data_IF_059133562113
#
_entry.id   IF_059133562113
#
_cell.length_a   1.000
_cell.length_b   1.000
_cell.length_c   1.000
_cell.angle_alpha   90.00
_cell.angle_beta   90.00
_cell.angle_gamma   90.00
#
_symmetry.space_group_name_H-M   'P 1'
#
loop_
_entity.id
_entity.type
_entity.pdbx_description
1 polymer ?
#
# COMPACT_ATOMS: atom_id res chain seq x y z
N UNK A 1 15.23 -2.57 30.65
CA UNK A 1 14.06 -1.68 29.51
C UNK A 1 13.59 -2.79 29.14
N UNK A 2 11.59 -3.03 28.66
CA UNK A 2 11.42 -3.94 27.85
C UNK A 2 11.10 -3.48 26.24
N UNK A 3 11.59 -4.85 25.24
CA UNK A 3 11.35 -3.71 24.17
C UNK A 3 10.11 -4.56 23.50
N UNK A 4 9.44 -3.82 22.52
CA UNK A 4 8.11 -4.70 21.65
C UNK A 4 8.57 -3.94 20.46
N UNK A 5 7.85 -5.18 19.36
CA UNK A 5 7.95 -4.96 18.07
C UNK A 5 6.55 -4.35 17.78
N UNK A 6 6.67 -3.65 16.84
CA UNK A 6 5.77 -3.10 16.03
C UNK A 6 5.54 -2.90 14.54
N UNK A 7 4.55 -3.75 14.09
CA UNK A 7 4.64 -3.69 12.48
C UNK A 7 3.37 -3.13 11.71
N UNK A 8 2.99 -2.56 10.83
CA UNK A 8 2.03 -1.76 10.14
C UNK A 8 1.54 -3.57 9.05
N UNK A 9 2.16 -4.34 8.68
CA UNK A 9 2.55 -5.06 7.67
C UNK A 9 2.96 -6.23 8.15
N UNK A 10 2.26 -6.97 9.28
CA UNK A 10 2.81 -7.94 10.27
C UNK A 10 2.95 -9.50 9.26
N UNK A 11 2.94 -9.27 7.94
CA UNK A 11 3.23 -11.01 7.24
C UNK A 11 4.62 -10.83 6.83
N UNK A 12 4.96 -11.98 6.43
CA UNK A 12 6.01 -12.62 5.67
C UNK A 12 5.94 -12.36 4.68
N UNK A 13 7.08 -11.83 3.67
CA UNK A 13 7.21 -11.57 1.96
C UNK A 13 7.20 -12.87 1.65
N UNK A 14 6.33 -13.70 1.09
CA UNK A 14 6.31 -14.68 0.38
C UNK A 14 6.30 -13.87 -1.05
N UNK A 15 6.79 -14.85 -1.50
CA UNK A 15 7.36 -14.57 -3.11
C UNK A 15 6.20 -15.02 -3.81
N UNK A 16 6.24 -15.06 -5.41
CA UNK A 16 5.26 -15.83 -5.97
C UNK A 16 4.84 -17.30 -5.77
N UNK A 17 4.81 -17.72 -4.35
CA UNK A 17 4.02 -19.07 -4.03
C UNK A 17 3.00 -18.06 -3.17
N UNK A 18 1.88 -18.32 -3.20
CA UNK A 18 0.93 -17.68 -1.95
C UNK A 18 0.87 -18.69 -1.33
N UNK A 19 1.38 -19.12 -0.41
CA UNK A 19 1.27 -19.68 1.13
C UNK A 19 0.46 -18.70 2.04
N UNK A 20 -0.86 -18.16 1.42
CA UNK A 20 -1.50 -17.57 2.53
C UNK A 20 -0.89 -16.33 3.18
N UNK A 21 -1.80 -15.76 3.81
CA UNK A 21 -1.54 -14.71 4.43
C UNK A 21 -0.87 -15.22 6.06
N UNK A 22 0.11 -15.52 6.36
CA UNK A 22 0.91 -16.07 7.22
C UNK A 22 1.14 -14.59 7.88
N UNK A 23 0.71 -14.45 9.33
CA UNK A 23 1.30 -13.67 10.35
C UNK A 23 2.28 -13.83 10.85
N UNK A 24 3.20 -13.41 11.69
CA UNK A 24 4.30 -13.58 12.28
C UNK A 24 4.14 -14.34 13.81
N UNK A 25 4.31 -15.16 13.97
CA UNK A 25 4.26 -16.40 15.11
C UNK A 25 4.17 -15.46 16.21
N UNK A 26 5.34 -14.88 16.62
CA UNK A 26 4.96 -13.97 17.77
C UNK A 26 3.68 -12.30 17.62
N UNK A 27 2.79 -12.61 17.03
CA UNK A 27 2.48 -11.73 16.79
C UNK A 27 0.96 -12.02 18.61
N UNK A 28 1.19 -11.25 19.39
CA UNK A 28 0.57 -11.15 20.62
C UNK A 28 -0.99 -10.32 20.26
N UNK A 29 -1.12 -9.13 19.84
CA UNK A 29 -1.95 -8.58 19.37
C UNK A 29 -2.14 -7.34 17.69
N UNK A 30 -3.54 -7.67 17.29
CA UNK A 30 -3.42 -7.00 15.42
C UNK A 30 -4.50 -6.10 15.58
N UNK A 31 -4.27 -5.34 14.90
CA UNK A 31 -5.56 -4.85 14.42
C UNK A 31 -5.40 -3.71 13.14
N UNK A 32 -6.70 -4.76 12.39
CA UNK A 32 -6.70 -5.14 10.98
C UNK A 32 -6.97 -3.55 10.39
N UNK A 33 -6.53 -3.24 9.26
CA UNK A 33 -7.39 -2.49 8.26
C UNK A 33 -8.48 -2.12 7.88
N UNK A 34 -9.49 -3.00 8.12
CA UNK A 34 -10.86 -3.58 7.95
C UNK A 34 -11.19 -3.02 9.28
N UNK A 35 -10.82 -3.31 10.22
CA UNK A 35 -11.66 -2.86 11.96
C UNK A 35 -11.49 -1.72 11.76
N UNK A 36 -10.14 -0.95 11.75
CA UNK A 36 -9.93 0.59 11.50
C UNK A 36 -10.98 1.28 10.59
N UNK A 37 -11.65 0.87 9.67
CA UNK A 37 -12.34 1.63 8.67
C UNK A 37 -13.99 1.33 9.63
N UNK A 38 -13.92 0.23 10.00
CA UNK A 38 -15.54 -0.06 10.70
C UNK A 38 -15.62 0.78 12.28
N UNK A 39 -14.26 0.70 12.48
CA UNK A 39 -14.09 1.47 14.01
C UNK A 39 -14.76 3.51 13.72
N UNK A 40 -14.07 3.37 12.65
CA UNK A 40 -14.25 4.98 12.25
C UNK A 40 -12.71 5.72 12.69
N UNK A 41 -11.74 5.45 13.08
CA UNK A 41 -10.61 5.04 13.07
C UNK A 41 -9.24 5.56 11.76
N UNK A 42 -9.85 5.18 10.88
CA UNK A 42 -9.46 5.18 9.88
C UNK A 42 -10.09 5.40 7.96
N UNK A 43 -9.93 6.41 7.61
CA UNK A 43 -10.49 6.59 6.26
C UNK A 43 -10.54 6.22 5.13
N UNK A 44 -11.76 5.59 4.52
CA UNK A 44 -11.71 4.54 3.72
C UNK A 44 -10.74 5.12 2.29
N UNK A 45 -10.05 3.92 1.53
CA UNK A 45 -9.03 4.76 0.55
C UNK A 45 -10.20 5.06 -0.60
N UNK A 46 -9.81 6.26 -1.24
CA UNK A 46 -10.54 6.48 -2.72
C UNK A 46 -9.62 6.64 -3.60
N UNK A 47 -9.31 6.19 -5.16
CA UNK A 47 -9.29 6.26 -5.77
C UNK A 47 -8.99 7.75 -7.07
N UNK A 48 -7.99 8.47 -6.96
CA UNK A 48 -8.35 9.54 -7.32
C UNK A 48 -8.28 9.55 -8.60
N UNK A 49 -9.44 9.74 -9.26
CA UNK A 49 -9.87 9.76 -10.39
C UNK A 49 -9.56 11.16 -10.99
N UNK A 50 -9.80 12.07 -10.00
CA UNK A 50 -10.00 13.52 -10.53
C UNK A 50 -8.77 14.37 -10.25
N UNK A 51 -8.07 15.54 -10.79
CA UNK A 51 -7.14 16.44 -10.69
C UNK A 51 -8.16 17.55 -10.75
N UNK A 52 -8.09 18.74 -9.64
CA UNK A 52 -8.63 19.81 -9.87
C UNK A 52 -8.45 20.67 -11.09
N UNK A 53 -7.39 20.31 -11.35
CA UNK A 53 -6.84 21.20 -12.54
C UNK A 53 -6.98 21.96 -14.30
N UNK A 54 -8.77 20.93 -14.20
CA UNK A 54 -9.48 21.26 -15.75
C UNK A 54 -10.48 20.50 -15.72
N UNK A 55 -11.75 21.11 -15.90
CA UNK A 55 -13.16 20.52 -16.08
C UNK A 55 -13.51 20.21 -16.97
N UNK A 56 -12.47 19.40 -17.91
CA UNK A 56 -12.66 18.73 -19.61
C UNK A 56 -13.34 17.10 -19.72
N UNK A 57 -14.21 17.52 -20.18
CA UNK A 57 -14.79 16.10 -20.63
C UNK A 57 -13.21 15.09 -20.72
N UNK A 58 -12.59 15.04 -20.86
CA UNK A 58 -11.28 14.62 -20.93
C UNK A 58 -10.50 14.36 -19.79
N UNK A 59 -10.94 14.75 -18.35
CA UNK A 59 -10.28 14.67 -17.50
C UNK A 59 -9.66 13.45 -17.12
N UNK A 60 -8.08 13.13 -17.23
CA UNK A 60 -7.60 11.72 -16.57
C UNK A 60 -7.08 12.67 -15.47
N UNK A 61 -6.99 12.13 -14.25
CA UNK A 61 -5.90 11.91 -13.27
C UNK A 61 -4.41 11.92 -13.69
N UNK A 62 -3.77 12.79 -14.09
CA UNK A 62 -2.44 12.64 -14.38
C UNK A 62 -1.41 12.00 -13.72
N UNK A 63 -1.71 11.28 -12.43
CA UNK A 63 -1.09 10.28 -12.03
C UNK A 63 -1.66 9.31 -11.85
N UNK A 64 -2.82 8.86 -12.28
CA UNK A 64 -3.56 7.60 -12.49
C UNK A 64 -2.99 6.64 -13.39
N UNK A 65 -2.45 6.96 -14.01
CA UNK A 65 -2.16 6.33 -15.51
C UNK A 65 -0.68 6.73 -15.58
N UNK A 66 -0.01 6.72 -14.74
CA UNK A 66 1.78 6.82 -14.98
C UNK A 66 2.35 5.77 -15.09
N UNK A 67 1.95 4.57 -14.59
CA UNK A 67 2.23 2.96 -14.48
C UNK A 67 3.18 2.67 -16.20
N UNK A 68 2.22 3.19 -17.38
CA UNK A 68 2.61 2.84 -18.63
C UNK A 68 4.17 3.98 -18.58
N UNK A 69 4.32 4.78 -18.37
CA UNK A 69 5.56 5.96 -18.31
C UNK A 69 6.32 5.69 -17.52
N UNK A 70 6.31 4.89 -16.60
CA UNK A 70 7.38 4.20 -15.17
C UNK A 70 7.76 2.99 -15.30
N UNK A 71 7.31 1.85 -16.29
CA UNK A 71 7.05 0.53 -16.47
C UNK A 71 8.23 0.34 -16.31
N UNK A 72 8.87 0.45 -17.76
CA UNK A 72 10.57 -0.04 -17.88
C UNK A 72 11.38 0.65 -17.16
N UNK A 73 11.55 1.62 -16.26
CA UNK A 73 12.29 2.05 -15.09
C UNK A 73 12.11 1.16 -13.81
N UNK A 74 11.14 0.96 -13.56
CA UNK A 74 10.49 0.01 -12.37
C UNK A 74 11.67 -0.87 -11.44
N UNK A 75 12.55 -1.47 -12.71
CA UNK A 75 13.49 -2.45 -12.22
C UNK A 75 14.37 -2.33 -12.10
N UNK A 76 15.25 -0.70 -12.95
CA UNK A 76 16.44 -0.55 -12.59
C UNK A 76 16.98 -0.58 -11.27
N UNK A 77 18.32 -0.82 -10.64
CA UNK A 77 18.98 -1.54 -9.84
C UNK A 77 19.28 0.22 -9.63
N UNK A 78 18.99 0.48 -8.23
CA UNK A 78 20.01 1.62 -7.52
C UNK A 78 21.43 1.31 -7.36
N UNK A 79 21.98 2.80 -8.17
CA UNK A 79 23.69 2.67 -7.44
C UNK A 79 23.74 3.05 -6.47
N UNK A 80 24.51 1.97 -5.93
CA UNK A 80 25.39 2.12 -4.61
C UNK A 80 25.62 3.55 -4.15
N UNK A 81 25.45 4.31 -3.03
CA UNK A 81 26.07 5.59 -2.50
C UNK A 81 27.21 5.57 -1.40
#
# INVERSE_FOLDING_TARGET
MRAYDLSATPFKPTGKINQGEQLFTWIVCDFGLNDAIESGLVKTPKVAVRDDSNVGPDLKSKLFHIYPEVREDLNRRAEPH
#
